data_IF_684029275872
#
_entry.id   IF_684029275872
#
_cell.length_a   1.000
_cell.length_b   1.000
_cell.length_c   1.000
_cell.angle_alpha   90.00
_cell.angle_beta   90.00
_cell.angle_gamma   90.00
#
_symmetry.space_group_name_H-M   'P 1'
#
loop_
_entity.id
_entity.type
_entity.pdbx_description
1 polymer ?
#
# COMPACT_ATOMS: atom_id res chain seq x y z
N UNK A 1 25.42 12.63 -71.24
CA UNK A 1 26.11 12.02 -70.09
C UNK A 1 26.56 13.55 -69.06
N UNK A 2 25.83 14.76 -69.06
CA UNK A 2 25.72 15.86 -68.07
C UNK A 2 24.87 15.76 -67.14
N UNK A 3 23.49 14.83 -67.56
CA UNK A 3 22.56 14.80 -65.95
C UNK A 3 23.00 13.39 -65.47
N UNK A 4 23.56 12.44 -65.66
CA UNK A 4 24.27 11.21 -65.17
C UNK A 4 25.51 12.02 -64.47
N UNK A 5 25.81 12.77 -64.68
CA UNK A 5 27.48 13.45 -63.46
C UNK A 5 26.72 14.23 -62.67
N UNK A 6 25.78 14.96 -63.26
CA UNK A 6 25.32 15.96 -61.69
C UNK A 6 24.28 15.10 -61.07
N UNK A 7 23.09 14.14 -61.65
CA UNK A 7 22.91 13.39 -60.54
C UNK A 7 24.12 12.15 -59.58
N UNK A 8 25.11 11.99 -60.28
CA UNK A 8 26.17 11.26 -59.34
C UNK A 8 26.82 12.26 -58.44
N UNK A 9 27.18 13.85 -58.61
CA UNK A 9 27.53 14.48 -57.77
C UNK A 9 26.33 14.75 -56.58
N UNK A 10 25.56 14.62 -57.40
CA UNK A 10 24.73 15.30 -55.74
C UNK A 10 24.38 13.70 -54.77
N UNK A 11 24.56 12.42 -55.50
CA UNK A 11 24.19 11.65 -54.59
C UNK A 11 25.44 11.27 -53.39
N UNK A 12 26.93 11.50 -54.18
CA UNK A 12 27.91 11.82 -53.26
C UNK A 12 28.30 13.02 -52.55
N UNK A 13 27.73 14.42 -52.81
CA UNK A 13 27.48 15.16 -51.89
C UNK A 13 26.35 15.01 -50.70
N UNK A 14 25.91 14.44 -51.19
CA UNK A 14 24.64 14.00 -49.64
C UNK A 14 25.18 13.18 -49.10
N UNK A 15 26.05 11.44 -49.29
CA UNK A 15 26.72 11.24 -48.65
C UNK A 15 27.86 11.83 -47.64
N UNK A 16 28.35 12.64 -48.45
CA UNK A 16 29.56 13.32 -47.66
C UNK A 16 28.97 14.17 -46.43
N UNK A 17 27.74 14.78 -46.74
CA UNK A 17 27.28 15.64 -45.66
C UNK A 17 26.48 14.71 -44.79
N UNK A 18 26.51 13.60 -44.45
CA UNK A 18 25.77 12.79 -44.08
C UNK A 18 27.10 11.84 -43.01
N UNK A 19 28.20 11.90 -43.97
CA UNK A 19 29.34 11.50 -42.86
C UNK A 19 30.32 12.69 -42.04
N UNK A 20 30.30 14.01 -42.69
CA UNK A 20 30.62 15.08 -41.98
C UNK A 20 29.60 15.42 -40.46
N UNK A 21 28.08 15.16 -40.61
CA UNK A 21 27.16 15.27 -39.64
C UNK A 21 26.89 14.16 -38.58
N UNK A 22 27.62 13.06 -39.32
CA UNK A 22 27.63 11.82 -38.15
C UNK A 22 28.77 11.80 -37.50
N UNK A 23 30.41 12.99 -37.95
CA UNK A 23 31.67 13.05 -36.50
C UNK A 23 30.99 13.93 -36.26
N UNK A 24 30.20 15.17 -36.16
CA UNK A 24 30.04 16.13 -35.48
C UNK A 24 29.13 15.42 -34.48
N UNK A 25 28.06 14.73 -34.94
CA UNK A 25 27.27 13.93 -33.80
C UNK A 25 28.23 13.44 -32.86
N UNK A 26 29.03 13.01 -33.04
CA UNK A 26 30.49 11.96 -32.16
C UNK A 26 31.70 12.93 -31.52
N UNK A 27 31.38 13.87 -31.63
CA UNK A 27 32.43 15.09 -31.31
C UNK A 27 31.74 15.61 -29.94
N UNK A 28 30.21 16.23 -30.37
CA UNK A 28 29.51 16.89 -29.71
C UNK A 28 29.05 15.49 -27.89
N UNK A 29 28.73 14.32 -28.51
CA UNK A 29 28.60 13.45 -27.32
C UNK A 29 29.43 12.99 -26.59
N UNK A 30 30.68 13.47 -27.54
CA UNK A 30 32.26 13.16 -26.48
C UNK A 30 32.76 14.15 -25.57
N UNK A 31 32.49 15.15 -26.09
CA UNK A 31 32.72 16.71 -25.42
C UNK A 31 31.63 16.95 -24.44
N UNK A 32 30.54 16.73 -24.39
CA UNK A 32 29.28 16.35 -23.70
C UNK A 32 29.14 15.63 -22.21
N UNK A 33 29.90 14.82 -22.01
CA UNK A 33 30.40 13.79 -20.55
C UNK A 33 29.65 13.70 -19.70
N UNK A 34 28.21 13.74 -19.91
CA UNK A 34 27.20 14.00 -18.99
C UNK A 34 26.28 13.31 -18.97
N UNK A 35 26.22 12.49 -19.63
CA UNK A 35 25.26 11.03 -20.11
C UNK A 35 25.90 9.75 -19.13
N UNK A 36 25.91 9.71 -17.81
CA UNK A 36 26.44 8.80 -16.93
C UNK A 36 25.42 7.48 -17.48
N UNK A 37 26.53 6.68 -18.23
CA UNK A 37 25.55 5.24 -18.48
C UNK A 37 26.16 4.81 -19.64
N UNK A 38 26.11 5.52 -20.95
CA UNK A 38 26.16 5.17 -22.33
C UNK A 38 27.79 4.36 -22.42
N UNK A 39 27.50 3.45 -22.88
CA UNK A 39 29.32 3.03 -22.91
C UNK A 39 29.94 3.49 -24.40
N UNK A 40 31.10 4.39 -24.41
CA UNK A 40 31.26 5.21 -25.43
C UNK A 40 31.91 4.47 -26.80
N UNK A 41 32.30 2.90 -26.68
CA UNK A 41 32.35 1.54 -27.56
C UNK A 41 31.72 1.83 -28.82
N UNK A 42 29.77 1.78 -28.02
CA UNK A 42 28.81 1.41 -28.95
C UNK A 42 28.34 2.18 -29.73
N UNK A 43 28.15 3.79 -29.48
CA UNK A 43 27.95 4.59 -30.44
C UNK A 43 28.94 5.26 -31.26
N UNK A 44 30.11 4.38 -31.17
CA UNK A 44 30.94 4.48 -32.45
C UNK A 44 30.81 3.81 -33.28
N UNK A 45 30.08 2.56 -32.84
CA UNK A 45 29.84 1.28 -33.87
C UNK A 45 28.57 1.43 -34.20
N UNK A 46 27.56 2.30 -33.70
CA UNK A 46 26.40 2.76 -34.40
C UNK A 46 26.78 3.42 -35.46
N UNK A 47 26.99 4.27 -35.07
CA UNK A 47 27.74 5.59 -36.41
C UNK A 47 28.42 5.33 -37.62
N UNK A 48 29.20 3.94 -37.25
CA UNK A 48 30.15 3.64 -38.21
C UNK A 48 29.67 2.55 -38.99
N UNK A 49 28.26 2.16 -38.38
CA UNK A 49 27.63 1.50 -39.38
C UNK A 49 26.51 2.10 -40.35
N UNK A 50 25.82 3.03 -39.85
CA UNK A 50 25.05 3.75 -40.75
C UNK A 50 26.30 4.64 -41.91
N UNK A 51 27.66 5.04 -41.58
CA UNK A 51 28.36 5.58 -42.69
C UNK A 51 28.60 4.72 -43.47
N UNK A 52 28.80 3.09 -43.41
CA UNK A 52 28.77 1.92 -44.24
C UNK A 52 27.63 1.69 -45.09
N UNK A 53 26.72 1.67 -44.11
CA UNK A 53 25.44 1.52 -45.11
C UNK A 53 24.84 2.97 -46.14
N UNK A 54 25.31 4.28 -45.78
CA UNK A 54 24.82 5.06 -46.40
C UNK A 54 26.07 5.36 -47.70
N UNK A 55 27.45 4.96 -47.38
CA UNK A 55 28.30 4.67 -48.75
C UNK A 55 27.63 3.60 -49.55
N UNK A 56 27.45 2.59 -49.20
CA UNK A 56 26.96 1.13 -49.95
C UNK A 56 26.07 1.71 -50.34
N UNK A 57 24.74 2.55 -49.94
CA UNK A 57 23.69 2.51 -50.94
C UNK A 57 24.02 4.16 -52.33
N UNK A 58 24.57 4.75 -51.50
CA UNK A 58 24.96 5.79 -52.18
C UNK A 58 26.25 5.39 -53.52
N UNK A 59 27.38 4.25 -53.42
CA UNK A 59 27.82 3.59 -54.28
C UNK A 59 26.55 2.42 -55.49
N UNK A 60 25.44 2.08 -54.89
CA UNK A 60 24.82 1.21 -55.50
C UNK A 60 23.65 2.29 -56.55
N UNK A 61 23.36 3.30 -55.42
CA UNK A 61 22.35 4.62 -56.50
C UNK A 61 23.38 5.06 -58.23
N UNK A 62 24.84 5.84 -57.67
CA UNK A 62 26.08 5.49 -58.64
C UNK A 62 25.95 5.06 -59.97
N UNK A 63 26.05 3.83 -59.53
CA UNK A 63 26.15 2.33 -60.54
C UNK A 63 25.14 2.20 -61.07
N UNK A 64 23.51 2.34 -60.68
CA UNK A 64 22.28 2.06 -61.46
C UNK A 64 22.22 3.71 -62.50
N UNK A 65 22.57 4.80 -61.82
CA UNK A 65 22.77 6.00 -62.92
C UNK A 65 23.43 5.42 -63.88
N UNK A 66 24.40 5.09 -63.95
CA UNK A 66 25.22 5.01 -65.45
C UNK A 66 24.77 3.59 -66.24
N UNK A 67 24.03 3.05 -65.65
CA UNK A 67 23.25 1.58 -66.27
C UNK A 67 24.09 0.44 -66.44
N UNK A 68 24.53 0.56 -65.13
CA UNK A 68 25.69 -1.18 -64.73
C UNK A 68 24.26 -1.89 -64.28
N UNK A 69 24.58 -3.35 -63.97
CA UNK A 69 23.85 -4.14 -63.60
C UNK A 69 24.00 -4.20 -62.21
N UNK A 70 23.35 -3.56 -60.71
CA UNK A 70 23.51 -3.93 -59.80
C UNK A 70 22.59 -5.02 -59.55
N UNK A 71 22.02 -5.97 -59.66
CA UNK A 71 21.18 -6.77 -59.32
C UNK A 71 21.85 -7.89 -58.74
N UNK A 72 23.49 -8.37 -59.09
CA UNK A 72 24.24 -9.25 -58.66
C UNK A 72 24.82 -8.59 -56.86
N UNK A 73 24.80 -7.24 -56.35
CA UNK A 73 25.40 -6.72 -55.52
C UNK A 73 24.54 -6.69 -54.71
N UNK A 74 23.20 -6.45 -54.78
CA UNK A 74 21.90 -6.44 -54.05
C UNK A 74 21.52 -8.23 -53.74
N UNK A 75 22.05 -8.97 -54.51
CA UNK A 75 21.88 -10.66 -53.82
C UNK A 75 22.80 -10.76 -53.12
N UNK A 76 24.40 -9.87 -53.54
CA UNK A 76 25.23 -10.45 -52.54
C UNK A 76 24.65 -9.60 -50.97
N UNK A 77 24.90 -8.45 -51.07
CA UNK A 77 23.90 -7.50 -49.96
C UNK A 77 22.94 -8.64 -49.11
N UNK A 78 22.12 -8.99 -49.77
CA UNK A 78 20.99 -9.32 -49.31
C UNK A 78 21.65 -10.86 -48.60
N UNK A 79 22.41 -11.69 -49.20
CA UNK A 79 22.79 -12.79 -48.23
C UNK A 79 23.94 -12.48 -47.50
N UNK A 80 24.28 -11.48 -47.38
CA UNK A 80 25.24 -10.61 -45.94
C UNK A 80 24.58 -10.08 -44.79
N UNK A 81 23.23 -9.22 -45.05
CA UNK A 81 22.07 -9.07 -44.31
C UNK A 81 21.69 -10.43 -43.79
N UNK A 82 21.04 -11.32 -44.53
CA UNK A 82 20.54 -12.34 -44.16
C UNK A 82 21.38 -13.50 -43.03
N UNK A 83 22.76 -13.47 -43.53
CA UNK A 83 23.77 -14.54 -42.67
C UNK A 83 24.17 -13.65 -40.71
N UNK A 84 23.99 -11.56 -41.63
CA UNK A 84 24.37 -10.98 -39.89
C UNK A 84 22.84 -11.22 -39.29
N UNK A 85 21.42 -10.97 -39.53
CA UNK A 85 20.45 -11.44 -39.37
C UNK A 85 20.21 -12.79 -38.14
N UNK A 86 20.84 -13.57 -39.21
CA UNK A 86 21.05 -15.12 -38.61
C UNK A 86 21.52 -15.33 -37.36
N UNK A 87 22.60 -14.59 -37.25
CA UNK A 87 23.24 -14.25 -36.54
C UNK A 87 23.68 -13.43 -34.79
N UNK A 88 22.69 -12.36 -35.02
CA UNK A 88 21.74 -11.76 -34.48
C UNK A 88 20.53 -12.26 -33.34
N UNK A 89 20.26 -13.20 -33.96
CA UNK A 89 18.79 -13.80 -34.00
C UNK A 89 18.55 -14.40 -32.40
N UNK A 90 19.64 -14.98 -31.40
CA UNK A 90 19.71 -15.23 -30.22
C UNK A 90 19.93 -13.69 -29.07
N UNK A 91 20.51 -12.37 -29.68
CA UNK A 91 20.63 -11.45 -28.98
C UNK A 91 19.39 -10.14 -28.96
N UNK A 92 18.62 -10.59 -30.00
CA UNK A 92 17.40 -9.20 -30.51
C UNK A 92 16.42 -9.76 -29.24
N UNK A 93 16.12 -11.00 -28.67
CA UNK A 93 15.22 -11.15 -28.05
C UNK A 93 15.54 -10.05 -26.63
N UNK A 94 16.99 -10.53 -26.36
CA UNK A 94 17.27 -9.89 -24.83
C UNK A 94 17.32 -8.50 -25.12
N UNK A 95 17.50 -8.04 -26.24
CA UNK A 95 17.39 -6.12 -26.21
C UNK A 95 16.50 -5.81 -26.41
N UNK A 96 15.30 -6.16 -27.19
CA UNK A 96 13.95 -5.60 -26.93
C UNK A 96 13.17 -6.23 -25.46
N UNK A 97 13.77 -7.13 -24.84
CA UNK A 97 13.54 -7.50 -23.08
C UNK A 97 14.32 -6.58 -22.86
N UNK A 98 15.12 -6.34 -23.03
CA UNK A 98 15.84 -4.82 -22.21
C UNK A 98 15.22 -3.57 -22.47
N UNK A 99 14.95 -3.13 -23.34
CA UNK A 99 14.57 -1.71 -23.96
C UNK A 99 12.63 -1.89 -22.95
N UNK A 100 12.07 -3.04 -23.23
CA UNK A 100 10.98 -3.05 -22.00
C UNK A 100 10.96 -2.87 -20.84
N UNK A 101 11.90 -3.10 -20.34
CA UNK A 101 12.39 -3.37 -18.83
C UNK A 101 12.57 -2.27 -18.72
N UNK A 102 13.64 -1.39 -19.22
CA UNK A 102 13.84 -0.39 -19.21
C UNK A 102 12.69 0.74 -19.16
N UNK A 103 11.96 0.70 -20.09
CA UNK A 103 10.90 1.78 -20.63
C UNK A 103 9.60 1.32 -20.07
N UNK A 104 8.67 0.20 -19.45
CA UNK A 104 7.78 -0.33 -18.59
C UNK A 104 7.95 -0.35 -17.46
N UNK A 105 8.93 0.22 -16.87
CA UNK A 105 9.23 0.54 -15.30
C UNK A 105 8.68 -0.85 -14.30
N UNK A 106 7.91 -2.02 -14.55
CA UNK A 106 7.50 -3.24 -14.10
C UNK A 106 8.10 -3.81 -13.20
N UNK A 107 9.63 -3.66 -13.46
CA UNK A 107 10.65 -4.05 -12.62
C UNK A 107 11.87 -3.03 -12.60
N UNK A 108 12.14 -2.24 -11.27
CA UNK A 108 13.43 -1.21 -11.10
C UNK A 108 14.28 -1.56 -10.32
N UNK A 109 15.19 -0.84 -10.54
CA UNK A 109 16.62 -0.80 -9.80
C UNK A 109 16.09 -0.78 -8.22
N UNK A 110 16.66 -1.48 -7.41
CA UNK A 110 15.58 -1.62 -6.29
C UNK A 110 15.25 -2.77 -5.63
N UNK A 111 14.55 -2.90 -6.62
CA UNK A 111 12.86 -3.57 -6.21
C UNK A 111 13.53 -5.64 -5.84
N UNK A 112 12.78 -5.79 -4.78
CA UNK A 112 13.26 -7.12 -4.57
C UNK A 112 12.39 -8.30 -5.53
N UNK A 113 12.75 -9.53 -6.19
CA UNK A 113 12.45 -9.81 -7.11
C UNK A 113 12.27 -11.44 -6.94
N UNK A 114 11.85 -12.29 -7.21
CA UNK A 114 11.78 -13.86 -7.92
C UNK A 114 11.16 -14.56 -8.44
N UNK A 115 11.89 -15.17 -9.28
CA UNK A 115 11.54 -15.65 -10.51
C UNK A 115 11.30 -16.95 -10.50
N UNK A 116 10.78 -17.57 -11.43
CA UNK A 116 9.81 -19.08 -11.56
C UNK A 116 10.66 -20.17 -10.97
N UNK A 117 12.01 -19.67 -11.72
CA UNK A 117 13.40 -20.58 -10.99
C UNK A 117 14.02 -20.98 -9.71
N UNK A 118 13.45 -20.04 -9.06
CA UNK A 118 13.57 -19.35 -7.50
C UNK A 118 14.44 -19.14 -7.34
N UNK A 119 15.66 -18.31 -8.26
CA UNK A 119 16.10 -17.28 -7.73
C UNK A 119 15.51 -15.85 -7.39
N UNK A 120 16.35 -15.13 -6.46
CA UNK A 120 15.79 -14.00 -5.62
C UNK A 120 16.71 -13.20 -5.12
N UNK A 121 16.36 -11.81 -5.13
CA UNK A 121 17.42 -11.21 -4.88
C UNK A 121 17.04 -9.67 -5.30
N UNK A 122 17.93 -8.76 -5.37
CA UNK A 122 17.67 -7.36 -5.12
C UNK A 122 18.24 -6.56 -6.52
N UNK A 123 17.52 -6.24 -7.87
CA UNK A 123 17.60 -6.20 -8.67
C UNK A 123 19.13 -4.33 -8.51
N UNK A 124 20.04 -4.71 -9.04
CA UNK A 124 20.65 -3.62 -8.91
C UNK A 124 21.35 -3.28 -10.43
N UNK A 125 21.31 -3.75 -11.49
CA UNK A 125 21.13 -3.22 -12.60
C UNK A 125 20.17 -3.86 -14.07
N UNK A 126 19.76 -3.11 -14.64
CA UNK A 126 19.05 -3.59 -15.69
C UNK A 126 19.64 -3.19 -16.64
N UNK A 127 20.80 -4.03 -17.94
CA UNK A 127 21.31 -3.48 -18.62
C UNK A 127 20.91 -3.91 -20.05
N UNK A 128 21.95 -3.74 -21.23
CA UNK A 128 20.24 -4.08 -22.41
C UNK A 128 20.50 -5.46 -22.97
N UNK A 129 20.85 -6.38 -22.17
CA UNK A 129 21.06 -7.96 -22.27
C UNK A 129 20.84 -8.96 -21.16
N UNK A 130 21.19 -8.18 -20.09
CA UNK A 130 21.04 -9.01 -18.61
C UNK A 130 20.74 -8.22 -17.35
N UNK A 131 19.35 -8.51 -16.74
CA UNK A 131 19.25 -7.81 -15.49
C UNK A 131 20.43 -8.56 -14.43
N UNK A 132 21.12 -7.70 -13.67
CA UNK A 132 21.92 -7.97 -12.37
C UNK A 132 20.85 -8.16 -11.00
N UNK A 133 21.17 -9.34 -10.44
CA UNK A 133 20.40 -9.33 -8.89
C UNK A 133 20.80 -9.89 -8.35
N UNK A 134 21.18 -9.03 -7.29
CA UNK A 134 21.81 -9.30 -5.82
C UNK A 134 21.45 -9.95 -5.10
N UNK A 135 21.72 -11.46 -4.75
CA UNK A 135 21.01 -12.36 -3.40
C UNK A 135 21.61 -12.12 -2.11
N UNK A 136 21.14 -12.60 -1.58
CA UNK A 136 21.03 -12.32 -0.11
C UNK A 136 21.62 -12.89 0.74
N UNK A 137 22.76 -14.05 0.02
CA UNK A 137 24.36 -14.98 -0.12
C UNK A 137 25.29 -13.36 -0.46
N UNK A 138 25.32 -12.03 -0.75
CA UNK A 138 25.56 -11.26 -1.96
C UNK A 138 26.47 -11.15 -2.97
N UNK A 139 26.29 -12.62 -3.69
CA UNK A 139 26.07 -13.13 -4.87
C UNK A 139 25.46 -12.69 -6.10
N UNK A 140 26.04 -11.93 -7.09
CA UNK A 140 25.52 -11.53 -8.06
C UNK A 140 24.80 -12.55 -9.43
N UNK A 141 23.22 -12.81 -9.40
CA UNK A 141 22.36 -13.47 -10.32
C UNK A 141 22.62 -12.73 -11.67
N UNK A 142 22.84 -13.10 -12.72
CA UNK A 142 22.49 -12.69 -14.14
C UNK A 142 21.66 -13.30 -14.63
N UNK A 143 20.51 -12.48 -15.07
CA UNK A 143 19.17 -13.06 -15.96
C UNK A 143 19.32 -12.50 -17.05
N UNK A 144 19.51 -13.57 -18.17
CA UNK A 144 18.93 -12.56 -19.56
C UNK A 144 18.15 -12.09 -19.37
N UNK A 145 17.50 -10.69 -19.85
CA UNK A 145 16.50 -9.88 -19.79
C UNK A 145 14.98 -10.49 -20.41
N UNK A 146 14.95 -11.37 -21.69
CA UNK A 146 14.28 -12.23 -22.36
C UNK A 146 14.03 -13.42 -21.12
N UNK A 147 14.45 -14.15 -20.75
CA UNK A 147 13.75 -14.68 -19.29
C UNK A 147 12.55 -14.21 -18.48
N UNK A 148 12.97 -13.03 -17.72
CA UNK A 148 12.06 -11.98 -16.97
C UNK A 148 11.04 -11.92 -17.83
N UNK A 149 10.87 -11.70 -18.87
CA UNK A 149 9.94 -11.52 -19.91
C UNK A 149 8.91 -12.58 -20.10
N UNK A 150 9.34 -13.68 -20.36
CA UNK A 150 8.53 -15.02 -20.55
C UNK A 150 8.68 -15.71 -19.56
N UNK A 151 9.06 -15.85 -18.05
CA UNK A 151 8.87 -16.59 -17.22
C UNK A 151 7.81 -15.53 -16.08
N UNK A 152 7.36 -16.51 -14.95
CA UNK A 152 6.48 -15.20 -14.26
C UNK A 152 7.21 -14.73 -13.08
N UNK A 153 7.44 -13.58 -12.74
CA UNK A 153 8.37 -13.45 -12.24
C UNK A 153 7.52 -12.43 -10.79
N UNK A 154 7.70 -12.82 -9.43
CA UNK A 154 7.21 -12.24 -8.46
C UNK A 154 7.97 -11.00 -8.20
N UNK A 155 7.61 -9.63 -8.06
CA UNK A 155 8.00 -8.59 -8.00
C UNK A 155 7.39 -7.80 -6.54
N UNK A 156 8.56 -8.35 -5.32
CA UNK A 156 8.26 -7.45 -4.51
C UNK A 156 8.47 -6.08 -4.05
N UNK A 157 9.07 -5.40 -5.03
CA UNK A 157 9.17 -3.58 -4.86
C UNK A 157 10.57 -3.76 -3.98
N UNK A 158 10.31 -2.30 -3.67
CA UNK A 158 11.73 -2.09 -2.32
C UNK A 158 11.62 -2.49 -1.46
N UNK A 159 12.46 -2.79 -0.54
CA UNK A 159 12.38 -3.18 0.22
C UNK A 159 12.26 -2.08 1.73
N UNK A 160 10.94 -2.55 2.29
CA UNK A 160 10.16 -1.52 3.35
C UNK A 160 11.16 -1.36 4.57
N UNK A 161 11.48 -0.55 5.15
CA UNK A 161 11.95 0.41 6.49
C UNK A 161 11.44 -0.67 7.23
N UNK A 162 12.33 -1.19 8.02
CA UNK A 162 11.87 -2.49 9.60
C UNK A 162 11.67 -1.58 10.66
N UNK A 163 10.45 -1.92 11.17
CA UNK A 163 10.43 -0.78 12.11
C UNK A 163 11.63 -1.27 13.47
N UNK A 164 11.64 -0.31 14.59
CA UNK A 164 12.82 -0.78 15.60
C UNK A 164 11.94 -1.88 16.10
N UNK A 165 11.01 -1.72 16.41
CA UNK A 165 10.34 -3.30 16.90
C UNK A 165 8.86 -3.43 16.09
N UNK A 166 9.18 -5.04 16.59
CA UNK A 166 7.49 -5.83 15.58
C UNK A 166 6.58 -5.38 16.42
N UNK A 167 5.20 -4.94 15.17
CA UNK A 167 4.12 -4.90 15.91
C UNK A 167 2.99 -6.20 16.47
N UNK A 168 2.79 -6.85 17.35
CA UNK A 168 2.53 -8.40 17.82
C UNK A 168 0.80 -8.48 17.74
N UNK A 169 0.28 -8.46 16.91
CA UNK A 169 -1.22 -8.82 17.08
C UNK A 169 -1.74 -9.53 18.22
N UNK A 170 -2.54 -9.10 18.92
CA UNK A 170 -2.95 -9.97 19.82
C UNK A 170 -4.79 -10.04 19.60
N UNK A 171 -5.36 -11.01 19.96
CA UNK A 171 -7.05 -11.35 19.68
C UNK A 171 -7.71 -11.00 20.98
N UNK A 172 -8.48 -10.40 21.22
CA UNK A 172 -9.62 -10.06 22.65
C UNK A 172 -10.74 -10.71 22.33
N UNK A 173 -11.54 -11.77 23.10
CA UNK A 173 -12.86 -11.95 23.51
C UNK A 173 -13.18 -11.59 25.14
N UNK A 174 -14.55 -11.40 24.76
CA UNK A 174 -15.69 -10.82 25.92
C UNK A 174 -16.28 -12.21 26.90
N UNK A 175 -15.90 -11.87 27.70
CA UNK A 175 -16.60 -12.94 28.69
C UNK A 175 -17.75 -11.85 29.92
N UNK A 176 -19.13 -12.23 29.58
CA UNK A 176 -20.17 -11.53 30.44
C UNK A 176 -20.21 -11.68 31.67
N UNK A 177 -19.72 -11.11 32.82
CA UNK A 177 -19.69 -11.04 33.82
C UNK A 177 -21.47 -10.85 34.96
N UNK A 178 -22.15 -11.62 35.18
CA UNK A 178 -23.37 -11.03 35.89
C UNK A 178 -23.03 -10.46 37.50
N UNK A 179 -23.00 -8.73 37.90
CA UNK A 179 -22.78 -8.41 39.09
C UNK A 179 -23.42 -9.15 40.10
N UNK A 180 -24.85 -9.64 39.97
CA UNK A 180 -25.99 -9.64 40.69
C UNK A 180 -26.42 -8.15 41.04
N UNK A 181 -25.95 -7.19 40.51
CA UNK A 181 -26.32 -5.26 41.22
C UNK A 181 -27.94 -5.17 40.23
N UNK A 182 -28.80 -4.57 40.99
CA UNK A 182 -29.46 -4.42 39.80
C UNK A 182 -30.17 -3.15 40.39
N UNK A 183 -31.35 -2.40 39.46
CA UNK A 183 -31.62 -0.83 39.57
C UNK A 183 -32.89 -1.19 39.42
N UNK A 184 -34.54 -1.33 40.45
CA UNK A 184 -35.60 -0.56 39.71
C UNK A 184 -35.93 0.54 39.20
N UNK A 185 -35.14 1.81 40.00
CA UNK A 185 -35.57 3.09 39.65
C UNK A 185 -34.73 4.22 39.64
N UNK A 186 -34.13 5.05 38.95
CA UNK A 186 -33.26 6.09 38.35
C UNK A 186 -32.63 6.05 39.54
N UNK A 187 -33.29 6.29 41.08
CA UNK A 187 -32.11 6.62 42.06
C UNK A 187 -31.03 5.69 42.58
N UNK A 188 -31.54 4.19 42.09
CA UNK A 188 -30.60 3.02 42.55
C UNK A 188 -30.10 3.00 41.39
N UNK A 189 -30.48 3.04 40.35
CA UNK A 189 -29.40 3.14 38.76
C UNK A 189 -28.00 4.20 39.50
N UNK A 190 -28.42 5.68 39.49
CA UNK A 190 -27.41 6.20 40.04
C UNK A 190 -26.26 5.94 40.95
N UNK A 191 -27.13 5.44 42.28
CA UNK A 191 -26.15 4.59 43.41
C UNK A 191 -25.00 3.77 43.31
N UNK A 192 -25.74 2.63 42.14
CA UNK A 192 -24.74 1.93 41.58
C UNK A 192 -23.97 2.15 40.98
N UNK A 193 -23.75 3.31 39.59
CA UNK A 193 -23.71 3.77 38.70
C UNK A 193 -22.33 4.67 39.61
N UNK A 194 -22.78 5.54 40.42
CA UNK A 194 -21.43 6.19 41.10
C UNK A 194 -20.49 5.38 41.51
N UNK A 195 -20.71 3.63 42.01
CA UNK A 195 -19.63 3.16 41.96
C UNK A 195 -19.15 1.78 41.34
N UNK A 196 -19.52 1.55 40.30
CA UNK A 196 -19.71 0.39 39.38
C UNK A 196 -18.46 0.74 38.49
N UNK A 197 -17.61 -0.63 38.45
CA UNK A 197 -16.21 -0.21 37.49
C UNK A 197 -16.88 0.05 36.23
N UNK A 198 -15.84 0.56 36.09
CA UNK A 198 -15.58 0.90 34.11
C UNK A 198 -16.03 -0.16 33.43
N UNK A 199 -15.72 -1.43 33.19
CA UNK A 199 -15.99 -2.87 32.67
C UNK A 199 -17.96 -2.77 32.39
N UNK A 200 -18.60 -2.33 33.64
CA UNK A 200 -19.98 -1.85 33.86
C UNK A 200 -20.48 -0.77 32.31
N UNK A 201 -20.02 -0.16 32.82
CA UNK A 201 -20.14 1.22 31.93
C UNK A 201 -19.84 1.05 30.42
N UNK A 202 -18.26 0.33 30.28
CA UNK A 202 -18.04 -0.20 28.83
C UNK A 202 -19.71 -1.57 27.95
N UNK A 203 -19.84 -1.79 29.22
CA UNK A 203 -20.85 -3.19 28.63
C UNK A 203 -21.89 -2.46 28.00
N UNK A 204 -22.36 -1.49 29.20
CA UNK A 204 -23.43 -1.13 28.60
C UNK A 204 -23.51 0.00 27.98
N UNK A 205 -22.64 0.53 27.07
CA UNK A 205 -22.55 1.45 26.34
C UNK A 205 -21.68 1.45 25.12
N UNK A 206 -20.66 0.20 24.96
CA UNK A 206 -19.53 -0.01 24.33
C UNK A 206 -19.97 -1.14 23.52
N UNK A 207 -20.09 -2.60 23.85
CA UNK A 207 -19.98 -4.00 24.06
C UNK A 207 -21.07 -3.89 22.55
N UNK A 208 -22.82 -3.15 22.37
CA UNK A 208 -23.28 -3.26 21.18
C UNK A 208 -22.63 -3.17 20.05
N UNK A 209 -21.53 -2.49 19.87
CA UNK A 209 -20.86 -2.23 18.46
C UNK A 209 -19.84 -3.72 18.35
N UNK A 210 -19.68 -4.54 19.09
CA UNK A 210 -18.97 -6.09 19.00
C UNK A 210 -20.39 -6.69 18.38
N UNK A 211 -21.12 -6.71 18.77
CA UNK A 211 -22.73 -7.50 18.54
C UNK A 211 -23.14 -7.45 17.22
N UNK A 212 -23.10 -6.07 16.94
CA UNK A 212 -23.84 -5.95 15.35
C UNK A 212 -22.94 -5.08 14.48
N UNK A 213 -22.00 -6.31 13.96
CA UNK A 213 -21.05 -6.28 12.96
C UNK A 213 -21.44 -5.53 11.72
N UNK A 214 -22.98 -5.41 11.85
CA UNK A 214 -23.22 -4.51 10.08
C UNK A 214 -24.13 -3.81 10.19
N UNK A 215 -23.60 -2.50 11.69
CA UNK A 215 -24.99 -1.41 11.32
C UNK A 215 -24.07 -0.47 12.05
N UNK A 216 -24.18 0.33 11.43
CA UNK A 216 -24.16 2.24 11.83
C UNK A 216 -24.43 2.34 13.15
N UNK A 217 -24.43 1.70 14.21
CA UNK A 217 -25.18 2.60 15.59
C UNK A 217 -25.52 3.96 15.61
N UNK A 218 -26.65 3.89 15.01
CA UNK A 218 -27.33 5.18 15.63
C UNK A 218 -27.33 5.21 17.39
N UNK A 219 -26.48 6.04 18.53
CA UNK A 219 -26.52 5.66 19.43
C UNK A 219 -27.11 5.59 20.38
N UNK A 220 -27.42 4.26 21.02
CA UNK A 220 -28.22 3.91 22.03
C UNK A 220 -27.51 2.76 22.78
N UNK A 221 -27.52 3.51 24.15
CA UNK A 221 -26.99 2.72 25.32
C UNK A 221 -27.99 1.94 26.08
N UNK A 222 -27.36 0.88 26.87
CA UNK A 222 -28.67 0.02 27.54
C UNK A 222 -29.24 0.97 28.55
N UNK A 223 -28.90 2.05 29.03
CA UNK A 223 -29.01 2.51 30.05
C UNK A 223 -30.37 3.82 29.26
N UNK A 224 -30.43 4.49 28.14
CA UNK A 224 -31.31 4.83 27.81
C UNK A 224 -32.70 4.23 27.20
N UNK A 225 -32.11 3.18 26.58
CA UNK A 225 -33.32 1.74 26.41
C UNK A 225 -34.02 1.49 27.64
N UNK A 226 -33.16 1.64 28.95
CA UNK A 226 -33.72 0.83 29.47
C UNK A 226 -34.75 1.94 30.41
N UNK A 227 -34.21 3.33 30.77
CA UNK A 227 -35.06 4.56 30.87
C UNK A 227 -36.46 4.58 30.13
N UNK A 228 -36.31 4.05 28.85
CA UNK A 228 -37.18 4.72 27.56
C UNK A 228 -38.19 3.83 27.72
N UNK A 229 -38.01 2.52 27.76
CA UNK A 229 -39.06 0.99 27.95
C UNK A 229 -39.38 0.25 29.09
N UNK A 230 -38.54 0.12 29.95
CA UNK A 230 -38.76 0.02 31.15
C UNK A 230 -39.76 1.11 32.28
N UNK A 231 -39.09 1.82 32.48
CA UNK A 231 -39.73 3.28 33.66
C UNK A 231 -40.59 3.59 32.49
N UNK A 232 -40.68 3.84 31.09
CA UNK A 232 -41.56 4.60 29.86
C UNK A 232 -41.04 6.44 29.58
N UNK A 233 -39.80 5.89 30.27
CA UNK A 233 -39.81 7.92 30.43
C UNK A 233 -38.60 8.41 28.96
N UNK A 234 -39.65 8.46 28.29
CA UNK A 234 -38.81 8.58 26.87
C UNK A 234 -37.90 9.91 26.64
N UNK A 235 -38.24 10.87 27.21
CA UNK A 235 -37.34 12.12 27.32
C UNK A 235 -36.34 12.38 28.53
N UNK A 236 -35.82 11.27 29.41
CA UNK A 236 -34.73 11.15 29.66
C UNK A 236 -33.63 10.00 29.03
N UNK A 237 -34.91 8.87 28.51
CA UNK A 237 -34.01 8.04 27.15
C UNK A 237 -33.39 8.84 26.54
N UNK A 238 -34.16 9.21 25.80
CA UNK A 238 -34.22 10.54 24.22
C UNK A 238 -32.37 10.90 24.84
N UNK A 239 -32.75 11.74 26.16
CA UNK A 239 -31.32 12.58 26.63
C UNK A 239 -30.12 11.77 27.08
N UNK A 240 -30.45 10.57 27.21
CA UNK A 240 -29.30 9.51 27.78
C UNK A 240 -28.97 8.87 26.61
N UNK A 241 -29.23 8.85 24.99
CA UNK A 241 -29.31 8.09 23.90
C UNK A 241 -28.39 9.55 22.80
N UNK A 242 -28.80 10.83 23.43
CA UNK A 242 -28.14 11.55 22.55
C UNK A 242 -26.46 12.01 23.56
N UNK A 243 -26.22 11.27 24.51
CA UNK A 243 -24.55 11.30 24.93
C UNK A 243 -23.44 10.89 23.89
N UNK A 244 -22.47 11.63 23.37
CA UNK A 244 -21.58 10.61 22.22
C UNK A 244 -20.80 10.26 23.35
N UNK A 245 -21.82 9.06 23.48
CA UNK A 245 -20.14 7.81 24.50
C UNK A 245 -18.99 7.91 23.60
N UNK A 246 -18.24 7.88 22.38
CA UNK A 246 -17.19 8.21 22.25
C UNK A 246 -16.30 9.22 22.60
N UNK A 247 -16.68 10.49 22.29
CA UNK A 247 -15.98 11.62 22.59
C UNK A 247 -15.22 11.91 24.12
N UNK A 248 -15.70 10.81 24.62
CA UNK A 248 -14.73 10.67 26.35
C UNK A 248 -13.77 9.90 25.64
N UNK A 249 -12.29 10.51 26.83
CA UNK A 249 -11.40 10.32 26.62
C UNK A 249 -11.23 8.86 27.75
N UNK A 250 -11.80 8.69 28.59
CA UNK A 250 -12.17 7.09 29.25
C UNK A 250 -13.54 7.25 30.00
N UNK A 251 -13.84 5.58 29.72
CA UNK A 251 -15.56 5.54 30.86
C UNK A 251 -15.82 5.86 31.71
N UNK A 252 -14.84 6.41 33.04
CA UNK A 252 -14.88 7.16 34.43
C UNK A 252 -15.38 8.24 33.93
N UNK A 253 -14.74 9.38 32.79
CA UNK A 253 -15.16 10.77 33.05
C UNK A 253 -16.89 10.43 32.23
N UNK A 254 -17.66 9.19 31.28
CA UNK A 254 -18.41 9.43 30.38
C UNK A 254 -19.68 8.71 32.06
N UNK A 255 -19.15 7.79 32.52
CA UNK A 255 -20.07 7.25 34.01
C UNK A 255 -20.38 8.58 35.01
N UNK A 256 -19.49 9.40 34.76
CA UNK A 256 -19.65 11.03 35.31
C UNK A 256 -20.92 11.91 34.91
N UNK A 257 -20.64 11.84 33.24
CA UNK A 257 -21.57 12.44 32.67
C UNK A 257 -22.98 12.10 32.86
N UNK A 258 -22.89 10.63 32.66
CA UNK A 258 -24.36 9.72 33.00
C UNK A 258 -25.08 9.69 34.00
N UNK A 259 -24.53 9.87 35.03
CA UNK A 259 -24.55 10.44 36.42
C UNK A 259 -25.42 11.44 36.37
N UNK A 260 -24.53 12.52 35.77
CA UNK A 260 -25.14 14.15 36.44
C UNK A 260 -26.47 14.46 35.28
N UNK A 261 -26.27 13.65 34.16
CA UNK A 261 -28.03 13.69 33.52
C UNK A 261 -28.83 13.30 34.18
N UNK A 262 -28.84 12.18 34.90
CA UNK A 262 -30.06 11.91 35.47
C UNK A 262 -30.30 12.46 37.19
N UNK A 263 -29.36 12.72 37.63
CA UNK A 263 -29.06 13.76 38.90
C UNK A 263 -29.72 15.13 38.64
N UNK A 264 -29.96 15.82 37.70
CA UNK A 264 -30.04 16.71 37.20
C UNK A 264 -31.35 16.57 36.90
N UNK A 265 -31.68 15.65 36.37
CA UNK A 265 -33.38 15.00 35.94
C UNK A 265 -34.28 14.70 37.23
N UNK A 266 -33.35 14.19 38.19
CA UNK A 266 -34.41 14.02 39.34
C UNK A 266 -34.47 15.54 39.86
N UNK A 267 -33.45 16.05 40.01
CA UNK A 267 -33.77 17.35 40.69
C UNK A 267 -34.60 18.52 40.10
N UNK A 268 -35.33 17.98 39.07
CA UNK A 268 -36.20 18.61 38.67
C UNK A 268 -37.41 18.62 38.83
N UNK A 269 -37.68 17.61 39.65
CA UNK A 269 -39.38 17.79 40.48
C UNK A 269 -39.74 16.04 39.64
N UNK A 270 -38.97 14.94 39.16
CA UNK A 270 -39.25 14.41 38.74
C UNK A 270 -40.53 13.06 39.33
N UNK A 271 -41.34 12.38 38.26
CA UNK A 271 -42.34 11.62 38.82
C UNK A 271 -41.59 10.15 39.26
N UNK A 272 -42.09 9.93 40.78
CA UNK A 272 -41.13 8.40 41.26
C UNK A 272 -41.86 7.21 40.17
N UNK A 273 -40.65 6.90 39.37
CA UNK A 273 -41.26 5.62 38.52
C UNK A 273 -40.04 4.56 38.86
N UNK A 274 -40.76 3.60 38.55
CA UNK A 274 -40.36 1.67 39.04
C UNK A 274 -40.65 0.90 38.04
N UNK A 275 -39.43 0.24 37.44
CA UNK A 275 -39.59 -0.74 36.30
C UNK A 275 -40.53 -1.71 37.36
N UNK A 276 -41.29 -2.75 36.55
CA UNK A 276 -41.83 -3.67 37.18
C UNK A 276 -40.91 -4.65 37.20
N UNK A 277 -41.58 -6.07 38.31
CA UNK A 277 -40.79 -7.16 38.30
C UNK A 277 -40.33 -7.78 37.70
N UNK A 278 -39.05 -7.97 37.07
CA UNK A 278 -38.42 -9.01 36.33
C UNK A 278 -37.47 -7.51 34.76
N UNK A 279 -38.14 -6.26 34.76
CA UNK A 279 -37.91 -5.32 34.05
C UNK A 279 -36.93 -4.65 35.04
N UNK A 280 -35.98 -4.78 36.14
CA UNK A 280 -35.03 -3.95 36.88
C UNK A 280 -33.41 -4.14 35.54
N UNK A 281 -33.08 -2.86 35.55
CA UNK A 281 -31.98 -2.96 35.16
C UNK A 281 -30.79 -3.82 36.05
N UNK A 282 -29.70 -4.58 34.99
CA UNK A 282 -29.42 -5.59 35.71
C UNK A 282 -27.72 -5.01 35.18
N UNK A 283 -26.87 -4.99 35.56
CA UNK A 283 -25.64 -4.50 35.84
C UNK A 283 -24.73 -5.61 35.30
N UNK A 284 -24.22 -5.57 34.26
CA UNK A 284 -23.16 -6.38 33.91
C UNK A 284 -22.06 -6.24 33.44
N UNK A 285 -20.83 -6.72 33.62
CA UNK A 285 -19.38 -6.09 33.19
C UNK A 285 -19.11 -7.37 32.21
N UNK A 286 -18.45 -6.37 31.38
CA UNK A 286 -17.41 -7.26 30.06
C UNK A 286 -15.76 -7.71 30.74
N UNK A 287 -15.77 -8.44 30.83
CA UNK A 287 -14.32 -9.23 31.14
C UNK A 287 -13.48 -9.87 29.70
N UNK A 288 -12.54 -8.68 29.37
CA UNK A 288 -11.83 -9.43 27.83
C UNK A 288 -10.71 -10.18 28.46
N UNK A 289 -10.58 -11.47 27.93
CA UNK A 289 -9.57 -12.16 27.63
C UNK A 289 -8.55 -12.17 26.22
N UNK A 290 -7.52 -11.46 26.58
CA UNK A 290 -6.49 -11.35 25.45
C UNK A 290 -5.64 -12.54 25.31
N UNK A 291 -5.93 -13.10 24.32
CA UNK A 291 -5.17 -14.34 23.34
C UNK A 291 -4.01 -13.78 22.35
N UNK A 292 -2.95 -14.64 22.57
CA UNK A 292 -1.43 -14.13 21.55
C UNK A 292 -2.31 -14.80 20.37
N UNK A 293 -1.50 -13.93 19.36
CA UNK A 293 -1.57 -14.50 18.18
C UNK A 293 -0.10 -14.80 17.25
N UNK A 294 -0.24 -15.22 16.07
CA UNK A 294 1.23 -15.84 15.46
C UNK A 294 1.37 -14.83 14.54
N UNK A 295 0.50 -13.32 14.19
CA UNK A 295 0.34 -12.73 13.49
C UNK A 295 1.37 -11.21 14.09
N UNK A 296 2.78 -11.47 13.74
CA UNK A 296 3.92 -9.85 13.88
C UNK A 296 4.30 -9.33 12.29
N UNK A 297 4.15 -8.30 12.48
CA UNK A 297 4.75 -7.37 11.37
C UNK A 297 6.08 -6.50 12.01
N UNK A 298 6.88 -6.81 10.91
CA UNK A 298 8.29 -5.84 10.91
C UNK A 298 8.08 -4.65 10.05
N UNK A 299 7.14 -4.90 9.23
CA UNK A 299 7.29 -3.22 8.43
C UNK A 299 5.73 -3.47 7.46
N UNK A 300 5.63 -2.14 7.15
CA UNK A 300 4.28 -1.74 6.65
C UNK A 300 3.37 -3.05 5.70
N UNK A 301 4.26 -3.69 4.56
CA UNK A 301 3.75 -4.80 4.39
C UNK A 301 3.35 -6.09 5.16
N UNK A 302 4.07 -6.80 5.74
CA UNK A 302 3.33 -7.35 6.68
C UNK A 302 2.48 -6.72 7.80
N UNK A 303 2.37 -5.70 7.81
CA UNK A 303 1.59 -5.04 8.80
C UNK A 303 0.08 -5.09 8.16
N UNK A 304 0.14 -4.79 6.74
CA UNK A 304 -1.10 -5.40 6.14
C UNK A 304 -1.63 -6.50 5.94
N UNK A 305 -0.55 -7.39 5.53
CA UNK A 305 -0.94 -9.05 5.28
C UNK A 305 -1.17 -9.34 6.54
N UNK A 306 -0.85 -9.12 7.55
CA UNK A 306 -1.63 -9.31 9.11
C UNK A 306 -3.23 -8.68 9.35
N UNK A 307 -3.41 -7.73 8.89
CA UNK A 307 -4.82 -6.97 8.93
C UNK A 307 -5.79 -7.31 8.53
N UNK A 308 -4.89 -8.05 7.44
CA UNK A 308 -6.25 -9.14 6.33
C UNK A 308 -6.41 -10.43 7.07
N UNK A 309 -5.78 -11.05 7.60
CA UNK A 309 -5.95 -12.13 8.63
C UNK A 309 -6.44 -12.26 10.17
N UNK A 310 -6.79 -11.05 10.55
CA UNK A 310 -6.42 -11.13 12.04
C UNK A 310 -8.18 -11.30 12.06
N UNK A 311 -8.66 -11.54 13.44
CA UNK A 311 -9.78 -11.47 13.83
C UNK A 311 -10.51 -10.01 14.31
N UNK A 312 -11.98 -9.83 13.93
CA UNK A 312 -12.64 -8.32 14.15
C UNK A 312 -12.49 -8.21 15.57
N UNK A 313 -11.96 -8.53 16.33
CA UNK A 313 -11.74 -8.75 17.94
C UNK A 313 -10.47 -8.53 18.27
N UNK A 314 -9.39 -8.89 17.30
CA UNK A 314 -8.14 -8.31 17.41
C UNK A 314 -8.44 -6.65 16.65
N UNK A 315 -8.86 -6.70 15.88
CA UNK A 315 -8.94 -5.49 15.06
C UNK A 315 -9.21 -4.34 15.75
N UNK A 316 -10.67 -4.60 16.80
CA UNK A 316 -11.37 -3.52 17.89
C UNK A 316 -10.81 -3.39 18.94
N UNK A 317 -9.88 -4.60 19.28
CA UNK A 317 -8.76 -3.98 20.44
C UNK A 317 -7.81 -3.23 20.24
N UNK A 318 -7.30 -3.35 18.95
CA UNK A 318 -6.09 -2.40 18.95
C UNK A 318 -6.39 -0.80 18.10
N UNK A 319 -7.94 -1.21 17.56
CA UNK A 319 -8.01 0.32 16.87
C UNK A 319 -8.75 1.15 18.02
N UNK A 320 -10.27 0.58 18.55
CA UNK A 320 -11.11 1.21 19.86
C UNK A 320 -10.59 1.25 21.26
N UNK A 321 -10.29 -0.20 21.52
CA UNK A 321 -10.50 -0.35 22.98
C UNK A 321 -9.16 0.32 23.57
N UNK A 322 -8.21 0.32 22.42
CA UNK A 322 -6.73 0.56 23.02
C UNK A 322 -6.64 1.91 23.12
N UNK A 323 -7.46 2.96 22.52
CA UNK A 323 -8.57 4.22 23.14
C UNK A 323 -8.50 4.75 24.42
N UNK A 324 -9.52 3.85 24.67
CA UNK A 324 -10.35 3.73 26.16
C UNK A 324 -9.36 3.18 27.09
N UNK A 325 -8.04 2.10 26.71
CA UNK A 325 -7.22 1.65 27.65
C UNK A 325 -6.04 2.63 27.76
N UNK A 326 -5.78 3.21 26.72
CA UNK A 326 -4.56 4.10 26.53
C UNK A 326 -4.86 5.66 27.23
N UNK A 327 -5.97 5.83 27.42
CA UNK A 327 -6.43 7.56 27.92
C UNK A 327 -5.89 8.45 27.09
N UNK A 328 -5.00 8.19 25.79
CA UNK A 328 -4.09 9.13 24.88
C UNK A 328 -4.75 9.83 23.77
N UNK A 329 -6.13 8.98 23.34
CA UNK A 329 -6.85 9.12 22.16
C UNK A 329 -6.13 8.52 20.85
N UNK A 330 -4.74 8.25 21.12
CA UNK A 330 -4.20 7.03 20.27
C UNK A 330 -4.53 5.67 19.73
N UNK A 331 -4.78 5.26 18.99
CA UNK A 331 -4.66 3.31 18.89
C UNK A 331 -3.22 2.92 18.59
N UNK A 332 -3.54 1.63 18.91
CA UNK A 332 -2.06 0.68 19.37
C UNK A 332 -1.90 0.82 17.71
N UNK A 333 -2.08 1.01 16.81
CA UNK A 333 -1.57 0.79 15.31
C UNK A 333 -0.94 2.46 15.01
N UNK A 334 -1.75 3.29 15.05
CA UNK A 334 -0.54 4.71 15.04
C UNK A 334 -0.02 5.36 16.34
N UNK A 335 0.26 4.07 17.44
CA UNK A 335 1.34 3.77 18.19
C UNK A 335 2.54 3.69 17.42
N UNK A 336 2.04 2.38 17.09
CA UNK A 336 3.33 2.01 16.44
C UNK A 336 4.19 2.33 15.53
N UNK A 337 3.36 3.17 14.13
CA UNK A 337 3.69 3.28 13.14
C UNK A 337 4.31 4.66 13.48
N UNK A 338 3.96 5.29 14.38
CA UNK A 338 5.07 6.79 14.91
C UNK A 338 6.07 6.55 15.72
N UNK A 339 5.89 5.38 16.68
CA UNK A 339 7.50 5.28 17.29
C UNK A 339 8.35 4.15 17.10
N UNK A 340 8.18 3.38 15.96
CA UNK A 340 8.75 1.80 15.85
C UNK A 340 8.80 1.73 14.12
N UNK A 341 7.98 2.29 13.40
CA UNK A 341 8.04 2.91 11.85
C UNK A 341 8.64 4.02 11.21
N UNK A 342 8.75 4.58 12.25
CA UNK A 342 9.01 5.86 11.63
C UNK A 342 8.14 6.29 10.58
N UNK A 343 6.95 6.18 10.88
CA UNK A 343 6.03 7.05 9.79
C UNK A 343 4.92 7.51 10.01
N UNK A 344 5.34 8.75 11.21
CA UNK A 344 4.59 9.72 11.82
C UNK A 344 3.57 10.50 11.07
N UNK A 345 3.57 10.64 9.52
CA UNK A 345 2.63 11.35 8.85
C UNK A 345 1.33 10.04 8.48
N UNK A 346 1.76 8.56 8.31
CA UNK A 346 1.08 8.21 8.41
C UNK A 346 -0.05 7.38 9.31
N UNK A 347 0.71 7.46 10.44
CA UNK A 347 0.00 7.43 11.80
C UNK A 347 -1.19 8.22 12.65
N UNK A 348 -0.40 9.21 12.55
CA UNK A 348 -1.34 10.72 12.11
C UNK A 348 -2.90 10.54 11.27
N UNK A 349 -2.62 9.91 10.37
CA UNK A 349 -3.34 10.18 9.25
C UNK A 349 -4.32 8.91 9.76
N UNK A 350 -4.21 7.96 10.14
CA UNK A 350 -4.75 6.80 10.71
C UNK A 350 -5.05 6.89 12.32
N UNK A 351 -4.96 8.34 12.89
CA UNK A 351 -5.58 8.28 14.02
C UNK A 351 -6.74 8.82 13.81
N UNK A 352 -6.62 10.03 12.63
CA UNK A 352 -8.25 10.71 12.15
C UNK A 352 -9.33 10.28 11.55
N UNK A 353 -8.99 9.17 11.36
CA UNK A 353 -10.05 7.88 11.14
C UNK A 353 -11.04 8.02 12.54
N UNK A 354 -11.91 8.58 12.07
CA UNK A 354 -13.29 8.01 13.15
C UNK A 354 -13.65 7.13 13.05
N UNK A 355 -13.35 5.92 13.67
CA UNK A 355 -13.76 4.46 14.15
C UNK A 355 -15.13 4.21 14.20
N UNK A 356 -16.27 5.30 14.37
CA UNK A 356 -17.54 5.02 14.95
C UNK A 356 -18.10 5.76 13.24
N UNK A 357 -17.40 5.78 12.23
CA UNK A 357 -17.85 6.31 10.98
C UNK A 357 -17.89 5.57 9.94
N UNK A 358 -17.09 4.32 10.46
CA UNK A 358 -17.04 2.87 9.78
C UNK A 358 -17.60 1.89 10.01
N UNK A 359 -18.45 0.99 9.08
CA UNK A 359 -18.56 -0.54 9.63
C UNK A 359 -16.69 -1.25 10.15
N UNK A 360 -16.35 -1.56 11.27
CA UNK A 360 -15.16 -2.66 11.47
C UNK A 360 -14.47 -2.86 10.60
N UNK A 361 -15.00 -3.86 9.48
CA UNK A 361 -14.69 -3.97 8.34
C UNK A 361 -14.16 -2.92 7.09
N UNK A 362 -15.06 -1.94 7.15
CA UNK A 362 -15.30 -0.81 6.38
C UNK A 362 -13.59 0.24 6.82
N UNK A 363 -13.47 -0.20 8.14
CA UNK A 363 -12.33 0.62 8.67
C UNK A 363 -11.17 -0.13 8.29
N UNK A 364 -11.00 -1.23 8.66
CA UNK A 364 -9.59 -1.78 8.24
C UNK A 364 -9.62 -1.71 6.68
N UNK A 365 -10.39 -1.88 5.76
CA UNK A 365 -10.65 -1.66 4.43
C UNK A 365 -9.82 -0.34 3.92
N UNK A 366 -10.15 0.66 4.86
CA UNK A 366 -9.86 2.32 4.67
C UNK A 366 -8.36 2.09 4.90
N UNK A 367 -7.80 2.14 6.53
CA UNK A 367 -6.50 1.48 6.93
C UNK A 367 -5.46 0.89 5.70
N UNK A 368 -6.33 -0.65 5.20
CA UNK A 368 -5.34 -1.07 3.90
C UNK A 368 -5.12 -0.26 2.89
N UNK A 369 -6.16 0.39 2.83
CA UNK A 369 -5.89 1.06 1.51
C UNK A 369 -4.47 2.48 1.31
N UNK A 370 -4.73 3.04 2.78
CA UNK A 370 -3.65 4.09 3.26
C UNK A 370 -2.38 3.61 3.11
N UNK A 371 -2.33 2.33 4.21
CA UNK A 371 -0.57 1.96 3.71
C UNK A 371 -0.46 1.59 2.84
N UNK A 372 -1.07 0.89 1.60
CA UNK A 372 -0.95 0.43 0.58
C UNK A 372 -0.66 1.55 -0.31
N UNK A 373 -1.59 2.90 -0.22
CA UNK A 373 -1.02 3.49 -1.30
C UNK A 373 0.39 4.17 -0.60
N UNK A 374 0.77 4.56 0.51
CA UNK A 374 1.97 4.60 1.54
C UNK A 374 3.36 3.81 1.09
N UNK A 375 2.79 2.75 0.71
CA UNK A 375 4.33 1.32 0.00
C UNK A 375 4.54 1.60 -1.37
N UNK A 376 3.43 2.05 -2.33
CA UNK A 376 4.18 2.09 -3.56
C UNK A 376 4.22 3.47 -4.27
#
# INVERSE_FOLDING_TARGET
MTVKATGSLFVLSFGWVVIVLSRELLTLNLFQGRMKGANKPSIALAINLIRVTVIVIGVLIVLDIWGLPISPLLLLIGVAVLVAALAFRDAAPNFFAGFRLGTTQQIKVGDYIKVETGEEGYVTEISWSNTHIKALDESTILIPNSRLLRGTVINYGRPLKKAKEPFRFVSRTDLTELTGLKARNLRELVEVLKTAPDAVVYYHTHHFLEQHHYLTPEPSNDFAIWVGDALGDEVLGERLASVDTFGFPNLGTLRERLVAIIEEYLSSGSNFREAMPGREFHFMKSVSVILPTPYVAHDLREFVEALRKISLGSFYFHVFESRLRLGRGLNDFSIWLQDSSGESELGEEIARLDPYTYTLEGLRSALIQLIEKRIK
#
